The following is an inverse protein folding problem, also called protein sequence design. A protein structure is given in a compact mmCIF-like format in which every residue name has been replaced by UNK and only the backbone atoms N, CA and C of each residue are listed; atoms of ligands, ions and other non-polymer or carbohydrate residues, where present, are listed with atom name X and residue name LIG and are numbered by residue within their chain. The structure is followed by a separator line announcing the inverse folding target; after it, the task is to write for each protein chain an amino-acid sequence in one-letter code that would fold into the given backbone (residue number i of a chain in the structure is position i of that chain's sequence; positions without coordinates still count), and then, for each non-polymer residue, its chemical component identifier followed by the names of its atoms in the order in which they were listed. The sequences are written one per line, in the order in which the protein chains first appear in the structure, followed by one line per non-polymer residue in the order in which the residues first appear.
data_IF_394493959014
#
_entry.id   IF_394493959014
#
_cell.length_a   1.000
_cell.length_b   1.000
_cell.length_c   1.000
_cell.angle_alpha   90.00
_cell.angle_beta   90.00
_cell.angle_gamma   90.00
#
_symmetry.space_group_name_H-M   'P 1'
#
loop_
_entity.id
_entity.type
_entity.pdbx_description
1 polymer ?
#
# COMPACT_ATOMS: atom_id res chain seq x y z
N UNK A 1 7.06 15.69 13.93
CA UNK A 1 6.71 15.86 12.44
C UNK A 1 6.01 14.06 11.48
N UNK A 2 5.39 13.60 11.51
CA UNK A 2 4.89 12.18 10.87
C UNK A 2 4.32 12.29 10.28
N UNK A 3 4.51 12.26 8.74
CA UNK A 3 2.95 12.60 7.81
C UNK A 3 2.60 11.09 7.25
N UNK A 4 2.47 10.32 8.29
CA UNK A 4 1.56 9.19 7.84
C UNK A 4 0.52 9.37 6.38
N UNK A 5 0.20 8.67 5.94
CA UNK A 5 -0.68 8.92 4.48
C UNK A 5 -1.57 9.59 4.72
N UNK A 6 -2.31 10.51 3.94
CA UNK A 6 -3.34 11.36 4.02
C UNK A 6 -4.53 10.89 3.84
N UNK A 7 -5.56 11.38 4.76
CA UNK A 7 -7.19 11.16 5.18
C UNK A 7 -7.52 11.06 3.44
N UNK A 8 -6.68 11.56 2.58
CA UNK A 8 -7.43 10.96 1.23
C UNK A 8 -7.24 9.82 0.72
N UNK A 9 -6.24 8.82 0.94
CA UNK A 9 -5.94 7.80 0.78
C UNK A 9 -7.23 6.81 1.21
N UNK A 10 -7.69 7.14 2.51
CA UNK A 10 -8.56 6.26 3.26
C UNK A 10 -10.13 6.33 2.31
N UNK A 11 -10.56 8.07 2.03
CA UNK A 11 -11.68 7.66 1.34
C UNK A 11 -12.20 7.31 -0.39
N UNK A 12 -10.98 7.30 -0.50
CA UNK A 12 -11.29 5.92 -2.17
C UNK A 12 -11.37 4.70 -1.65
N UNK A 13 -10.91 4.35 -1.07
CA UNK A 13 -11.24 2.54 -0.61
C UNK A 13 -12.47 2.52 0.04
N UNK A 14 -13.07 3.27 0.50
CA UNK A 14 -14.76 2.92 1.17
C UNK A 14 -14.33 2.80 2.45
N UNK A 15 -13.15 3.35 3.49
CA UNK A 15 -13.02 2.94 5.01
C UNK A 15 -13.75 3.89 5.77
N UNK A 16 -14.80 3.83 6.58
CA UNK A 16 -15.37 4.38 7.47
C UNK A 16 -14.32 4.68 8.70
N UNK A 17 -14.90 6.52 9.24
CA UNK A 17 -13.76 7.48 10.03
C UNK A 17 -13.67 6.84 11.35
N UNK A 18 -14.01 5.40 11.56
CA UNK A 18 -13.65 4.47 12.87
C UNK A 18 -12.57 3.73 12.45
N UNK A 19 -12.34 3.52 11.68
CA UNK A 19 -10.61 2.15 11.07
C UNK A 19 -9.87 3.46 11.28
N UNK A 20 -9.97 4.55 10.91
CA UNK A 20 -8.69 5.24 11.07
C UNK A 20 -8.17 5.29 12.29
N UNK A 21 -9.30 5.71 13.71
CA UNK A 21 -8.80 5.60 14.78
C UNK A 21 -8.28 4.39 15.31
N UNK A 22 -9.24 3.31 15.03
CA UNK A 22 -8.24 2.18 14.84
C UNK A 22 -6.64 2.00 14.53
N UNK A 23 -7.01 1.81 13.39
CA UNK A 23 -5.61 2.02 13.10
C UNK A 23 -4.55 2.61 13.43
N UNK A 24 -5.05 4.07 14.03
CA UNK A 24 -3.65 4.81 14.99
C UNK A 24 -3.42 4.16 16.33
N UNK A 25 -4.54 3.26 16.70
CA UNK A 25 -4.66 3.07 18.69
C UNK A 25 -4.27 1.49 18.27
N UNK A 26 -4.08 0.87 17.41
CA UNK A 26 -3.38 -0.90 17.53
C UNK A 26 -2.18 -0.55 18.84
N UNK A 27 -2.25 -0.48 20.03
CA UNK A 27 -1.20 -0.93 20.80
C UNK A 27 -0.71 -2.51 21.25
N UNK A 28 -0.27 -2.61 20.11
CA UNK A 28 1.24 -3.82 20.64
C UNK A 28 2.02 -3.58 19.86
N UNK A 29 2.23 -2.84 20.99
CA UNK A 29 4.36 -2.00 20.43
C UNK A 29 5.15 -3.45 20.82
N UNK A 30 4.73 -4.40 19.56
CA UNK A 30 5.98 -5.77 19.33
C UNK A 30 5.27 -6.08 17.91
N UNK A 31 6.30 -6.70 16.73
CA UNK A 31 6.15 -7.77 15.46
C UNK A 31 5.80 -6.41 14.33
N UNK A 32 5.15 -5.11 14.49
CA UNK A 32 5.32 -4.54 12.86
C UNK A 32 6.64 -3.44 13.29
N UNK A 33 8.20 -3.81 13.20
CA UNK A 33 8.86 -2.75 12.27
C UNK A 33 7.94 -2.48 10.70
N UNK A 34 7.56 -1.17 10.87
CA UNK A 34 7.17 -0.80 9.28
C UNK A 34 8.29 -1.68 8.22
N UNK A 35 8.23 -2.30 7.59
CA UNK A 35 8.68 -2.46 6.56
C UNK A 35 8.61 -2.21 5.49
N UNK A 36 9.79 -0.93 5.71
CA UNK A 36 9.94 0.15 4.55
C UNK A 36 10.16 -0.41 3.15
N UNK A 37 9.67 0.25 2.46
CA UNK A 37 10.34 0.26 0.86
C UNK A 37 11.18 0.77 1.05
N UNK A 38 12.60 0.36 0.02
CA UNK A 38 13.82 0.99 0.03
C UNK A 38 14.40 1.18 -1.40
N UNK A 39 13.52 0.24 -2.12
CA UNK A 39 13.69 0.44 -3.95
C UNK A 39 12.26 0.05 -4.88
N UNK A 40 12.20 0.78 -5.37
CA UNK A 40 10.75 0.26 -6.40
C UNK A 40 11.51 0.47 -7.77
N UNK A 41 11.26 -0.21 -8.47
CA UNK A 41 11.38 -0.29 -9.97
C UNK A 41 10.03 -0.38 -10.57
N UNK A 42 9.54 0.17 -12.05
CA UNK A 42 8.63 -0.41 -12.45
C UNK A 42 9.18 -1.49 -13.75
N UNK A 43 7.75 -2.36 -14.34
CA UNK A 43 8.25 -3.27 -15.39
C UNK A 43 6.91 -3.41 -16.58
N UNK A 44 7.15 -3.46 -17.19
CA UNK A 44 6.12 -3.88 -18.81
C UNK A 44 4.69 -4.48 -18.04
N UNK A 45 4.07 -3.91 -18.14
CA UNK A 45 2.48 -4.40 -17.84
C UNK A 45 1.69 -3.69 -16.42
N UNK A 46 2.07 -2.52 -16.13
CA UNK A 46 2.06 -1.93 -14.65
C UNK A 46 2.38 -2.86 -13.36
N UNK A 47 3.66 -3.73 -13.43
CA UNK A 47 4.55 -4.31 -12.64
C UNK A 47 5.14 -3.62 -11.82
N UNK A 48 5.37 -3.81 -10.40
CA UNK A 48 6.01 -2.75 -9.59
C UNK A 48 7.19 -4.37 -8.85
N UNK A 49 8.47 -4.18 -9.08
CA UNK A 49 9.41 -4.78 -8.37
C UNK A 49 9.75 -3.81 -6.94
N UNK A 50 9.59 -4.34 -5.97
CA UNK A 50 9.22 -3.61 -4.33
C UNK A 50 11.13 -4.67 -3.88
N UNK A 51 11.50 -3.73 -3.16
CA UNK A 51 12.44 -3.85 -2.11
C UNK A 51 12.54 -3.66 -0.61
N UNK A 52 12.17 -4.67 0.51
CA UNK A 52 12.15 -4.07 2.10
C UNK A 52 13.23 -3.76 2.76
N UNK A 53 12.49 -3.10 3.87
CA UNK A 53 14.22 -3.05 4.68
C UNK A 53 14.56 -4.14 5.41
N UNK A 54 13.56 -5.25 5.42
CA UNK A 54 13.76 -6.95 6.23
C UNK A 54 14.74 -7.53 5.37
N UNK A 55 15.30 -7.11 3.92
CA UNK A 55 15.84 -7.51 3.02
C UNK A 55 15.32 -8.24 1.76
N UNK A 56 13.54 -8.47 2.01
CA UNK A 56 12.60 -9.42 1.34
C UNK A 56 12.39 -8.67 0.15
N UNK A 57 12.28 -8.92 -0.99
CA UNK A 57 11.57 -8.23 -1.96
C UNK A 57 10.96 -9.26 -2.95
N UNK A 58 9.90 -8.58 -3.76
CA UNK A 58 8.48 -9.17 -4.73
C UNK A 58 8.48 -8.23 -5.74
N UNK A 59 7.57 -8.66 -6.50
CA UNK A 59 6.69 -8.38 -7.24
C UNK A 59 5.23 -8.26 -7.28
N UNK A 60 4.70 -6.81 -7.63
CA UNK A 60 2.75 -6.92 -7.80
C UNK A 60 2.56 -6.59 -9.31
N UNK A 61 1.51 -7.24 -10.28
CA UNK A 61 0.96 -6.28 -10.98
C UNK A 61 -0.07 -5.27 -10.47
N UNK A 62 -0.08 -4.43 -10.57
CA UNK A 62 -0.60 -2.94 -10.26
C UNK A 62 -2.32 -3.18 -10.47
N UNK A 63 -2.86 -3.60 -11.63
CA UNK A 63 -4.34 -4.19 -12.00
C UNK A 63 -5.13 -5.04 -11.79
N UNK A 64 -3.65 -6.37 -10.78
CA UNK A 64 -4.69 -7.19 -10.31
C UNK A 64 -5.24 -7.06 -9.27
N UNK A 65 -4.56 -5.96 -8.34
CA UNK A 65 -5.35 -5.66 -6.63
C UNK A 65 -5.61 -3.78 -6.90
N UNK A 66 -5.44 -2.89 -7.63
CA UNK A 66 -5.52 -1.61 -7.90
C UNK A 66 -6.90 -1.52 -8.71
N UNK A 67 -7.87 -0.42 -8.86
CA UNK A 67 -8.33 0.10 -9.93
C UNK A 67 -8.17 1.22 -10.09
N UNK A 68 -8.45 1.92 -11.22
CA UNK A 68 -8.14 3.09 -11.54
C UNK A 68 -9.13 4.27 -11.33
N UNK A 69 -9.55 4.44 -10.61
CA UNK A 69 -10.52 5.21 -9.49
C UNK A 69 -9.97 6.25 -8.62
N UNK A 70 -11.01 7.14 -8.53
CA UNK A 70 -10.74 8.00 -7.50
C UNK A 70 -9.09 8.79 -7.80
N UNK A 71 -8.08 8.81 -6.39
CA UNK A 71 -7.29 9.36 -6.29
C UNK A 71 -6.26 8.64 -7.75
N UNK A 72 -6.38 7.35 -7.81
CA UNK A 72 -5.84 6.87 -8.44
C UNK A 72 -5.66 6.34 -10.30
N UNK A 73 -7.19 7.50 -10.52
CA UNK A 73 -7.34 7.36 -12.15
C UNK A 73 -6.08 7.51 -12.87
N UNK A 74 -5.03 9.17 -12.41
CA UNK A 74 -3.88 9.16 -13.29
C UNK A 74 -2.80 8.03 -13.48
N UNK A 75 -3.01 6.54 -12.84
CA UNK A 75 -2.00 5.66 -12.76
C UNK A 75 -2.14 4.74 -14.29
N UNK A 76 -3.08 4.99 -14.60
CA UNK A 76 -3.79 4.51 -15.96
C UNK A 76 -2.71 5.06 -17.10
N UNK A 77 -2.31 6.38 -17.09
CA UNK A 77 -1.26 6.67 -17.66
C UNK A 77 0.16 6.29 -17.44
N UNK A 78 1.08 5.47 -18.10
CA UNK A 78 2.18 4.81 -18.40
C UNK A 78 3.34 5.84 -18.00
N UNK A 79 3.18 7.23 -18.37
CA UNK A 79 4.06 8.22 -18.59
C UNK A 79 4.21 8.35 -16.54
N UNK A 80 2.86 9.02 -15.79
CA UNK A 80 2.81 8.79 -14.69
C UNK A 80 3.30 7.74 -13.96
N UNK A 81 2.42 6.52 -14.26
CA UNK A 81 2.79 5.17 -13.51
C UNK A 81 4.34 4.94 -12.99
N UNK A 82 5.07 5.13 -14.68
CA UNK A 82 6.62 4.97 -14.11
C UNK A 82 7.28 6.09 -13.82
N UNK A 83 6.68 7.26 -12.85
CA UNK A 83 7.31 8.16 -12.06
C UNK A 83 7.45 7.23 -10.40
N UNK A 84 7.54 6.35 -10.45
CA UNK A 84 6.88 5.90 -8.84
C UNK A 84 8.83 6.04 -8.02
N UNK A 85 8.26 6.70 -7.03
CA UNK A 85 9.47 6.67 -6.21
C UNK A 85 9.27 6.48 -4.86
N UNK A 86 10.48 5.95 -3.90
CA UNK A 86 10.57 5.56 -2.34
C UNK A 86 10.24 7.43 -1.81
N UNK A 87 9.25 7.76 -0.94
CA UNK A 87 9.86 8.43 -0.48
C UNK A 87 10.20 8.30 1.22
N UNK A 88 10.80 9.64 1.53
CA UNK A 88 11.54 9.61 3.42
C UNK A 88 10.92 8.63 4.27
N UNK A 89 9.92 8.56 4.16
CA UNK A 89 9.10 7.58 4.90
C UNK A 89 8.95 5.95 4.52
N UNK A 90 9.61 5.68 3.82
CA UNK A 90 9.00 4.39 3.25
C UNK A 90 8.28 3.79 2.63
N UNK A 91 7.51 5.12 2.22
CA UNK A 91 6.48 4.35 0.95
C UNK A 91 6.61 4.98 -0.55
N UNK A 92 5.91 3.97 -1.34
CA UNK A 92 5.63 4.67 -2.58
C UNK A 92 4.73 5.66 -2.69
N UNK A 93 5.30 6.64 -3.33
CA UNK A 93 4.02 7.31 -4.48
C UNK A 93 4.40 8.39 -5.68
N UNK A 94 3.55 8.52 -6.01
CA UNK A 94 3.64 9.24 -8.11
C UNK A 94 3.29 10.94 -7.58
N UNK A 95 3.51 11.46 -8.44
CA UNK A 95 3.21 12.67 -8.70
C UNK A 95 1.37 13.15 -8.67
N UNK A 96 1.32 13.98 -7.66
CA UNK A 96 0.05 14.23 -7.27
C UNK A 96 -0.52 13.88 -5.76
N UNK A 97 0.45 13.72 -4.82
CA UNK A 97 0.32 13.20 -4.00
C UNK A 97 -0.59 11.47 -4.04
N UNK A 98 -0.40 10.63 -4.73
CA UNK A 98 -0.94 9.15 -4.53
C UNK A 98 0.16 8.77 -4.00
N UNK A 99 -0.07 7.69 -3.17
CA UNK A 99 0.56 6.53 -2.14
C UNK A 99 -0.40 5.34 -2.48
N UNK A 100 0.79 4.49 -2.26
CA UNK A 100 0.66 3.03 -1.46
C UNK A 100 1.55 2.98 -0.40
N UNK A 101 0.45 2.23 0.76
CA UNK A 101 1.06 1.96 1.90
C UNK A 101 1.72 0.56 1.71
N UNK A 102 3.38 0.70 2.70
CA UNK A 102 4.10 -0.38 2.60
C UNK A 102 3.75 -1.71 2.91
N UNK A 103 2.39 -1.77 4.28
CA UNK A 103 1.72 -2.83 4.43
C UNK A 103 1.19 -3.33 3.75
N UNK A 104 0.56 -2.61 3.15
CA UNK A 104 -0.55 -3.36 2.03
C UNK A 104 0.09 -3.96 0.89
N UNK A 105 1.41 -3.25 0.20
CA UNK A 105 2.15 -3.96 -0.61
C UNK A 105 2.97 -4.93 0.18
N UNK A 106 3.78 -4.95 1.24
CA UNK A 106 4.27 -6.09 2.25
C UNK A 106 3.45 -7.85 1.99
N UNK A 107 2.46 -7.13 2.74
CA UNK A 107 0.63 -8.16 2.63
C UNK A 107 0.52 -8.89 1.55
N UNK A 108 0.72 -8.07 0.25
CA UNK A 108 0.08 -8.49 -1.55
C UNK A 108 1.15 -8.97 -1.77
N UNK A 109 2.91 -8.69 -1.22
CA UNK A 109 4.28 -9.70 -1.74
C UNK A 109 4.34 -11.08 -0.94
N UNK A 110 3.89 -10.79 0.18
CA UNK A 110 4.26 -12.33 0.84
C UNK A 110 2.87 -13.21 1.28
N UNK A 111 1.81 -12.79 0.75
CA UNK A 111 0.82 -13.53 0.86
C UNK A 111 -0.11 -13.51 2.16
N UNK A 112 0.17 -12.51 3.30
CA UNK A 112 0.19 -12.21 4.51
C UNK A 112 -1.29 -11.55 4.83
N UNK A 113 -2.10 -11.67 5.63
CA UNK A 113 -3.38 -11.09 6.22
C UNK A 113 -2.84 -9.87 6.99
N UNK A 114 -4.08 -8.90 6.63
CA UNK A 114 -4.00 -7.66 7.77
C UNK A 114 -5.04 -7.81 8.80
N UNK A 115 -4.37 -8.44 9.99
CA UNK A 115 -5.42 -8.34 11.06
C UNK A 115 -5.20 -6.80 11.99
N UNK A 116 -6.44 -6.34 12.28
CA UNK A 116 -6.89 -4.98 12.76
C UNK A 116 -8.02 -5.78 14.12
N UNK A 117 -7.42 -5.70 15.33
CA UNK A 117 -8.57 -6.20 16.23
C UNK A 117 -9.33 -7.29 16.49
N UNK A 118 -8.45 -8.40 16.20
CA UNK A 118 -8.54 -9.54 16.09
C UNK A 118 -9.78 -9.60 14.16
N UNK A 119 -9.71 -8.73 13.82
CA UNK A 119 -10.48 -8.98 12.38
C UNK A 119 -9.42 -8.76 11.40
N UNK A 120 -9.83 -10.01 10.11
CA UNK A 120 -9.22 -9.61 8.78
C UNK A 120 -9.15 -8.51 8.39
N UNK A 121 -9.15 -7.63 8.10
CA UNK A 121 -9.40 -6.18 7.19
C UNK A 121 -8.77 -6.67 5.50
N UNK A 122 -7.65 -7.26 5.53
CA UNK A 122 -7.09 -7.21 4.37
C UNK A 122 -6.55 -9.24 4.25
N UNK A 123 -7.02 -9.40 3.44
CA UNK A 123 -6.92 -10.95 2.50
C UNK A 123 -6.34 -11.59 1.34
N UNK A 124 -5.03 -11.14 0.79
CA UNK A 124 -4.60 -11.17 -0.37
C UNK A 124 -4.84 -12.26 -0.79
N UNK A 125 -5.28 -13.74 -0.67
CA UNK A 125 -5.85 -14.71 -0.61
C UNK A 125 -7.00 -14.50 -1.81
N UNK A 126 -7.81 -13.52 -1.80
CA UNK A 126 -9.17 -13.15 -2.68
C UNK A 126 -8.86 -12.27 -3.39
N UNK A 127 -8.12 -11.57 -4.31
CA UNK A 127 -7.32 -11.30 -5.53
C UNK A 127 -8.43 -9.33 -5.37
N UNK A 128 -8.21 -9.40 -5.89
CA UNK A 128 -8.62 -7.66 -6.38
C UNK A 128 -10.41 -7.37 -5.61
N UNK A 129 -10.58 -6.74 -4.66
CA UNK A 129 -11.25 -6.46 -3.69
C UNK A 129 -11.21 -7.18 -2.36
N UNK A 130 -9.95 -7.81 -1.91
CA UNK A 130 -9.38 -8.36 -0.96
C UNK A 130 -9.53 -7.49 0.45
N UNK A 131 -10.25 -6.87 0.74
CA UNK A 131 -10.72 -5.61 1.52
C UNK A 131 -11.66 -6.39 2.66
N UNK A 132 -12.07 -6.63 3.49
CA UNK A 132 -13.32 -7.13 4.47
C UNK A 132 -13.87 -6.36 5.09
#
# INVERSE_FOLDING_TARGET
METYPSRKTFRVLGFHDKLWEGYQNCRTRSVMELRKIIEVQTMPGKVLSLKFSDGTAGTLNYEQWFDYQGVFSGLVDDQIFSQVTVNEAGTIEWPGEIDLSPEVLYAIVHHQKIIVDDQIVFDPSLGKGAWL
#
